data_IF_842877453705
#
_entry.id   IF_842877453705
#
_cell.length_a   1.000
_cell.length_b   1.000
_cell.length_c   1.000
_cell.angle_alpha   90.00
_cell.angle_beta   90.00
_cell.angle_gamma   90.00
#
_symmetry.space_group_name_H-M   'P 1'
#
loop_
_entity.id
_entity.type
_entity.pdbx_description
1 polymer ?
#
# COMPACT_ATOMS: atom_id res chain seq x y z
N UNK A 1 7.55 21.85 14.73
CA UNK A 1 6.72 22.76 14.22
C UNK A 1 6.66 21.84 12.53
N UNK A 2 5.57 21.34 12.00
CA UNK A 2 5.68 20.33 11.36
C UNK A 2 5.81 20.79 9.79
N UNK A 3 5.24 20.58 8.95
CA UNK A 3 5.94 21.11 6.99
C UNK A 3 4.60 21.76 6.85
N UNK A 4 2.89 21.12 6.92
CA UNK A 4 2.32 21.73 6.77
C UNK A 4 2.14 22.58 7.33
N UNK A 5 2.52 23.20 8.97
CA UNK A 5 2.31 24.31 9.86
C UNK A 5 3.31 25.47 8.62
N UNK A 6 4.37 25.14 8.74
CA UNK A 6 5.33 25.76 7.77
C UNK A 6 4.54 26.84 7.27
N UNK A 7 4.08 25.30 6.22
CA UNK A 7 3.21 26.18 4.79
C UNK A 7 2.30 27.00 4.89
N UNK A 8 1.60 27.09 5.76
CA UNK A 8 0.57 27.76 6.49
C UNK A 8 1.15 29.25 6.83
N UNK A 9 2.07 28.99 7.89
CA UNK A 9 2.76 30.21 8.24
C UNK A 9 3.20 31.21 7.44
N UNK A 10 3.77 30.69 5.96
CA UNK A 10 4.56 30.89 5.56
C UNK A 10 3.70 31.78 4.50
N UNK A 11 2.32 31.13 4.28
CA UNK A 11 1.37 31.62 3.51
C UNK A 11 0.82 32.53 4.46
N UNK A 12 0.91 33.12 5.73
CA UNK A 12 -0.33 33.46 6.30
C UNK A 12 0.69 34.95 6.58
N UNK A 13 1.76 35.00 6.64
CA UNK A 13 2.93 35.98 6.82
C UNK A 13 3.18 36.92 5.42
N UNK A 14 2.79 36.64 4.19
CA UNK A 14 2.37 37.46 3.48
C UNK A 14 0.87 37.56 3.08
N UNK A 15 -0.05 37.37 3.84
CA UNK A 15 -1.68 37.78 3.84
C UNK A 15 -2.10 37.04 2.68
N UNK A 16 -1.82 35.90 2.34
CA UNK A 16 -2.00 35.13 1.25
C UNK A 16 -3.08 34.34 1.75
N UNK A 17 -3.94 33.79 0.49
CA UNK A 17 -5.15 32.95 0.79
C UNK A 17 -4.75 31.81 0.10
N UNK A 18 -5.24 30.37 0.25
CA UNK A 18 -4.82 29.47 -0.17
C UNK A 18 -5.45 29.20 -1.52
N UNK A 19 -6.35 30.08 -1.91
CA UNK A 19 -6.85 29.83 -3.36
C UNK A 19 -5.69 31.01 -4.48
N UNK A 20 -5.12 31.97 -3.59
CA UNK A 20 -4.38 33.07 -4.45
C UNK A 20 -3.00 31.73 -4.57
N UNK A 21 -2.86 31.05 -3.29
CA UNK A 21 -1.15 30.53 -3.82
C UNK A 21 -1.82 29.06 -4.59
N UNK A 22 -3.00 28.59 -4.83
CA UNK A 22 -3.45 27.80 -5.62
C UNK A 22 -3.15 28.24 -6.88
N UNK A 23 -3.71 29.39 -7.58
CA UNK A 23 -4.00 29.76 -9.12
C UNK A 23 -2.25 30.32 -9.15
N UNK A 24 -1.66 30.89 -8.19
CA UNK A 24 -0.39 31.30 -8.90
C UNK A 24 0.71 30.35 -9.08
N UNK A 25 -0.13 28.84 -8.37
CA UNK A 25 0.78 27.59 -8.80
C UNK A 25 0.31 26.80 -9.83
N UNK A 26 -1.22 27.04 -10.41
CA UNK A 26 -1.83 26.39 -11.28
C UNK A 26 -2.22 25.18 -10.91
N UNK A 27 -2.46 25.13 -9.50
CA UNK A 27 -3.09 23.91 -8.70
C UNK A 27 -4.24 24.03 -8.11
N UNK A 28 -5.30 23.50 -7.67
CA UNK A 28 -6.62 23.36 -6.71
C UNK A 28 -6.29 23.74 -5.41
N UNK A 29 -6.70 24.96 -4.65
CA UNK A 29 -6.77 24.75 -3.35
C UNK A 29 -6.68 24.11 -2.76
N UNK A 30 -7.62 22.77 -2.78
CA UNK A 30 -7.88 21.55 -2.08
C UNK A 30 -5.98 21.08 -2.26
N UNK A 31 -5.34 20.89 -2.98
CA UNK A 31 -4.18 20.60 -2.96
C UNK A 31 -2.97 21.44 -1.84
N UNK A 32 -3.47 22.60 -2.13
CA UNK A 32 -2.55 23.52 -0.85
C UNK A 32 -3.36 23.20 0.30
N UNK A 33 -4.68 23.18 0.45
CA UNK A 33 -5.13 22.65 1.99
C UNK A 33 -5.05 21.44 2.27
N UNK A 34 -4.22 20.60 1.43
CA UNK A 34 -3.79 19.19 1.47
C UNK A 34 -2.44 18.81 2.61
N UNK A 35 -1.65 19.62 1.39
CA UNK A 35 -0.19 20.08 1.81
C UNK A 35 -0.27 20.83 3.11
N UNK A 36 -0.77 21.55 4.00
CA UNK A 36 -0.76 22.69 4.76
C UNK A 36 -1.62 21.83 5.78
N UNK A 37 -2.01 20.74 5.52
CA UNK A 37 -2.85 19.35 6.87
C UNK A 37 -1.95 18.33 6.44
N UNK A 38 -0.71 18.31 5.90
CA UNK A 38 0.09 17.15 5.99
C UNK A 38 -0.62 15.40 5.18
N UNK A 39 -1.74 15.72 4.42
CA UNK A 39 -2.62 15.15 4.13
C UNK A 39 -2.25 14.20 2.60
N UNK A 40 -1.09 14.87 1.89
CA UNK A 40 -0.62 14.85 1.00
C UNK A 40 1.36 15.91 0.80
N UNK A 41 2.15 15.31 0.52
CA UNK A 41 3.36 16.49 0.12
C UNK A 41 3.28 16.54 -0.63
N UNK A 42 3.54 18.02 -1.27
CA UNK A 42 4.50 18.50 -2.83
C UNK A 42 5.34 17.67 -3.16
N UNK A 43 5.46 17.70 -4.23
CA UNK A 43 6.98 17.19 -5.45
C UNK A 43 7.93 18.07 -5.12
N UNK A 44 9.00 17.46 -5.86
CA UNK A 44 10.86 18.18 -5.57
C UNK A 44 10.27 19.57 -5.97
N UNK A 45 9.89 19.34 -7.63
CA UNK A 45 9.70 20.67 -8.33
C UNK A 45 8.31 22.06 -7.87
N UNK A 46 7.74 21.22 -7.05
CA UNK A 46 6.53 22.41 -5.83
C UNK A 46 7.70 22.89 -4.90
N UNK A 47 8.09 21.94 -4.07
CA UNK A 47 8.94 22.59 -3.03
C UNK A 47 10.02 23.24 -3.55
N UNK A 48 10.36 23.29 -4.67
CA UNK A 48 11.43 24.30 -4.80
C UNK A 48 10.59 25.65 -5.34
N UNK A 49 9.49 26.05 -6.40
CA UNK A 49 9.00 26.95 -6.04
C UNK A 49 8.32 27.11 -5.10
N UNK A 50 8.21 26.65 -4.05
CA UNK A 50 7.42 27.14 -2.72
C UNK A 50 8.31 27.93 -2.04
N UNK A 51 9.72 27.22 -1.77
CA UNK A 51 10.74 27.66 -1.34
C UNK A 51 11.12 29.03 -2.25
N UNK A 52 10.93 29.10 -3.46
CA UNK A 52 11.33 30.61 -4.11
C UNK A 52 10.40 31.54 -3.65
N UNK A 53 9.19 31.20 -3.84
CA UNK A 53 7.68 31.85 -4.19
C UNK A 53 7.40 32.42 -2.41
N UNK A 54 8.06 31.65 -1.32
CA UNK A 54 7.90 32.93 0.51
C UNK A 54 9.55 32.96 0.48
N UNK A 55 10.76 32.46 -0.02
CA UNK A 55 11.55 33.34 0.49
C UNK A 55 11.98 32.17 1.37
N UNK A 56 12.00 31.22 1.72
CA UNK A 56 12.29 30.51 2.40
C UNK A 56 13.02 29.38 1.93
N UNK A 57 14.21 28.83 2.60
CA UNK A 57 15.39 27.92 2.21
C UNK A 57 14.54 26.48 2.13
N UNK A 58 14.71 25.48 1.29
CA UNK A 58 14.78 24.06 1.00
C UNK A 58 14.93 23.34 2.68
N UNK A 59 15.96 23.18 3.50
CA UNK A 59 16.34 23.53 4.42
C UNK A 59 15.30 23.69 5.68
N UNK A 60 15.46 24.93 5.50
CA UNK A 60 14.00 25.42 6.71
C UNK A 60 12.83 24.74 6.72
N UNK A 61 12.37 24.35 5.50
CA UNK A 61 10.93 24.21 5.39
C UNK A 61 11.03 22.90 5.40
N UNK A 62 11.60 21.72 5.51
CA UNK A 62 12.03 20.48 4.94
C UNK A 62 12.73 20.10 6.54
N UNK A 63 13.16 20.89 7.51
CA UNK A 63 13.93 20.76 8.35
C UNK A 63 13.11 19.26 9.41
N UNK A 64 13.93 18.42 9.91
CA UNK A 64 13.30 17.52 10.79
C UNK A 64 11.61 17.06 10.88
N UNK A 65 11.44 16.95 9.49
CA UNK A 65 9.78 16.50 9.45
C UNK A 65 10.21 14.82 8.96
N UNK A 66 9.12 14.26 9.98
CA UNK A 66 9.41 13.03 10.43
C UNK A 66 8.17 11.99 9.36
N UNK A 67 7.19 13.13 9.18
CA UNK A 67 5.71 12.63 8.04
C UNK A 67 5.97 12.84 6.65
N UNK A 68 7.04 13.55 6.37
CA UNK A 68 7.18 14.01 4.88
C UNK A 68 8.13 12.80 4.81
N UNK A 69 9.66 12.33 5.40
CA UNK A 69 10.21 11.21 5.04
C UNK A 69 9.18 9.99 5.32
N UNK A 70 8.65 9.80 6.25
CA UNK A 70 7.75 8.60 6.35
C UNK A 70 7.19 8.13 4.81
N UNK A 71 6.30 9.74 4.77
CA UNK A 71 5.28 9.40 3.11
C UNK A 71 6.27 9.33 2.08
N UNK A 72 7.60 9.63 2.07
CA UNK A 72 8.15 9.39 0.63
C UNK A 72 8.63 7.91 0.61
N UNK A 73 9.15 7.11 2.18
CA UNK A 73 9.91 5.87 2.14
C UNK A 73 8.70 5.09 1.81
N UNK A 74 7.31 5.16 2.37
CA UNK A 74 6.20 4.21 1.73
C UNK A 74 5.95 4.62 0.04
N UNK A 75 5.54 6.30 -0.22
CA UNK A 75 5.21 5.86 -1.92
C UNK A 75 6.53 5.48 -2.57
N UNK A 76 7.68 5.17 -2.22
CA UNK A 76 8.63 4.70 -3.04
C UNK A 76 8.73 2.95 -2.97
N UNK A 77 8.34 2.65 -1.92
CA UNK A 77 8.19 0.64 -1.29
C UNK A 77 6.89 0.62 -2.28
N UNK A 78 5.82 1.64 -2.11
CA UNK A 78 4.67 1.14 -3.19
C UNK A 78 5.45 0.92 -4.23
N UNK A 79 6.00 1.70 -4.93
CA UNK A 79 6.21 1.61 -6.61
C UNK A 79 7.32 0.42 -6.64
N UNK A 80 7.99 0.17 -5.80
CA UNK A 80 8.71 -0.94 -5.99
C UNK A 80 7.93 -2.49 -6.26
N UNK A 81 7.11 -1.89 -5.19
CA UNK A 81 6.28 -3.62 -5.46
C UNK A 81 5.38 -3.42 -6.96
N UNK A 82 5.11 -2.24 -7.54
CA UNK A 82 4.74 -2.92 -8.51
C UNK A 82 4.79 -4.03 -10.12
N UNK A 83 6.87 -3.89 -10.05
CA UNK A 83 7.24 -4.92 -10.85
C UNK A 83 7.32 -6.04 -10.54
N UNK A 84 7.11 -6.17 -9.20
CA UNK A 84 7.22 -7.42 -8.38
C UNK A 84 5.49 -8.55 -8.64
N UNK A 85 4.22 -7.38 -8.57
CA UNK A 85 3.15 -7.63 -8.88
C UNK A 85 3.24 -8.13 -10.56
N UNK A 86 3.67 -7.84 -11.36
CA UNK A 86 3.39 -8.05 -12.86
C UNK A 86 4.15 -9.17 -13.10
N UNK A 87 5.40 -9.34 -12.11
CA UNK A 87 6.22 -11.04 -12.35
C UNK A 87 5.46 -11.71 -11.64
N UNK A 88 4.67 -11.84 -10.92
CA UNK A 88 3.96 -12.51 -9.99
C UNK A 88 2.50 -13.29 -10.98
N UNK A 89 1.88 -12.13 -11.46
CA UNK A 89 0.82 -12.40 -12.09
C UNK A 89 1.06 -12.90 -13.49
N UNK A 90 2.36 -12.61 -14.16
CA UNK A 90 2.82 -13.51 -15.09
C UNK A 90 3.38 -14.83 -15.06
N UNK A 91 3.47 -14.93 -14.40
CA UNK A 91 3.83 -16.79 -13.70
C UNK A 91 2.25 -17.23 -13.84
N UNK A 92 1.69 -16.75 -12.39
CA UNK A 92 0.50 -17.37 -12.01
C UNK A 92 -0.36 -17.42 -13.61
N UNK A 93 -0.36 -16.88 -14.79
CA UNK A 93 -0.80 -16.47 -15.88
C UNK A 93 -0.13 -17.30 -16.85
N UNK A 94 0.74 -18.03 -16.82
CA UNK A 94 1.80 -19.45 -17.57
C UNK A 94 1.36 -20.76 -16.64
N UNK A 95 0.88 -20.28 -15.39
CA UNK A 95 1.01 -21.67 -14.47
C UNK A 95 -1.02 -22.07 -14.66
N UNK A 96 -1.40 -21.30 -15.18
CA UNK A 96 -3.02 -21.49 -15.27
C UNK A 96 -2.86 -21.88 -16.49
N UNK A 97 -2.34 -21.44 -17.87
CA UNK A 97 -2.21 -22.52 -18.83
C UNK A 97 -1.80 -24.11 -19.06
N UNK A 98 -0.46 -23.95 -17.86
CA UNK A 98 -0.28 -25.38 -17.93
C UNK A 98 -1.53 -26.57 -17.44
N UNK A 99 -1.93 -25.74 -16.17
CA UNK A 99 -2.96 -26.84 -16.14
C UNK A 99 -3.77 -26.90 -17.10
N UNK A 100 -4.17 -26.32 -18.23
CA UNK A 100 -5.30 -26.90 -19.36
C UNK A 100 -4.91 -28.30 -19.79
N UNK A 101 -3.37 -28.36 -19.77
CA UNK A 101 -2.92 -29.38 -20.72
C UNK A 101 -3.14 -30.87 -19.92
N UNK A 102 -3.85 -31.12 -18.78
CA UNK A 102 -4.13 -31.84 -18.26
C UNK A 102 -2.58 -32.76 -16.84
N UNK A 103 -1.98 -32.24 -17.04
CA UNK A 103 -0.51 -33.12 -16.86
C UNK A 103 -0.39 -32.42 -15.13
N UNK A 104 -0.86 -33.68 -14.22
CA UNK A 104 -0.86 -33.20 -12.66
C UNK A 104 0.47 -33.38 -12.00
N UNK A 105 1.20 -32.63 -11.79
CA UNK A 105 2.83 -32.87 -11.02
C UNK A 105 2.02 -32.05 -9.64
N UNK A 106 2.44 -33.05 -8.71
CA UNK A 106 1.50 -32.41 -7.22
C UNK A 106 2.91 -31.45 -6.85
N UNK A 107 4.25 -31.44 -7.13
CA UNK A 107 5.19 -30.25 -7.28
C UNK A 107 4.91 -29.01 -7.49
N UNK A 108 4.59 -29.07 -8.91
CA UNK A 108 4.25 -27.90 -10.04
C UNK A 108 3.12 -27.40 -9.65
N UNK A 109 2.45 -28.37 -8.60
CA UNK A 109 0.76 -27.48 -8.24
C UNK A 109 0.84 -26.67 -7.03
N UNK A 110 2.06 -27.57 -6.53
CA UNK A 110 2.06 -26.55 -4.99
C UNK A 110 2.76 -25.47 -5.02
N UNK A 111 4.06 -25.27 -5.80
CA UNK A 111 4.90 -24.59 -6.48
C UNK A 111 3.59 -23.31 -7.62
N UNK A 112 2.56 -23.85 -7.65
CA UNK A 112 1.77 -22.46 -8.41
C UNK A 112 0.73 -22.42 -7.01
N UNK A 113 0.52 -22.77 -6.12
CA UNK A 113 -0.16 -22.16 -5.27
C UNK A 113 0.30 -21.73 -4.21
N UNK A 114 1.60 -21.72 -4.05
CA UNK A 114 2.82 -20.65 -3.12
C UNK A 114 2.63 -19.38 -3.86
N UNK A 115 3.03 -19.54 -4.92
CA UNK A 115 3.02 -18.37 -6.02
C UNK A 115 1.90 -17.13 -6.17
N UNK A 116 0.45 -17.90 -5.86
CA UNK A 116 -0.68 -17.45 -6.08
C UNK A 116 -0.97 -16.86 -4.67
N UNK A 117 -0.42 -16.99 -3.75
CA UNK A 117 -0.41 -16.64 -2.17
C UNK A 117 0.59 -15.59 -1.97
N UNK A 118 2.07 -15.89 -2.62
CA UNK A 118 2.78 -14.73 -2.52
C UNK A 118 2.01 -13.28 -3.52
N UNK A 119 1.26 -13.43 -3.99
CA UNK A 119 0.39 -12.29 -5.26
C UNK A 119 -0.32 -11.61 -4.21
N UNK A 120 -0.97 -12.83 -3.46
CA UNK A 120 -2.19 -11.97 -2.77
C UNK A 120 -1.21 -11.27 -1.39
N UNK A 121 -0.33 -11.53 -0.96
CA UNK A 121 -0.02 -11.01 0.03
C UNK A 121 0.83 -9.86 -0.18
N UNK A 122 1.64 -9.46 -1.60
CA UNK A 122 1.74 -8.69 -2.00
C UNK A 122 0.76 -7.20 -2.64
N UNK A 123 -0.06 -7.79 -3.09
CA UNK A 123 -1.67 -7.23 -2.86
C UNK A 123 -2.09 -6.48 -1.76
N UNK A 124 -1.83 -7.45 -0.70
CA UNK A 124 -2.17 -6.81 0.72
C UNK A 124 -1.60 -5.91 0.70
N UNK A 125 -0.27 -5.99 1.00
CA UNK A 125 0.86 -4.73 0.95
C UNK A 125 0.52 -3.40 0.44
N UNK A 126 0.75 -3.75 -0.82
CA UNK A 126 0.36 -2.72 -1.62
C UNK A 126 -1.28 -1.56 -1.12
N UNK A 127 -2.19 -2.76 -0.62
CA UNK A 127 -3.30 -1.93 -0.36
C UNK A 127 -3.33 -0.93 1.00
N UNK A 128 -1.90 -1.80 1.95
CA UNK A 128 -1.86 -1.21 2.97
C UNK A 128 -0.85 0.08 3.02
N UNK A 129 0.18 0.32 1.94
CA UNK A 129 0.18 1.41 1.26
C UNK A 129 -0.06 2.68 0.84
N UNK A 130 -0.71 2.35 0.13
CA UNK A 130 -1.74 3.45 -0.16
C UNK A 130 -3.06 4.12 0.43
N UNK A 131 -3.06 3.59 1.61
CA UNK A 131 -3.59 4.45 2.69
C UNK A 131 -5.51 4.71 2.30
N UNK A 132 -5.71 3.84 1.91
CA UNK A 132 -7.35 4.00 1.66
C UNK A 132 -8.37 4.07 2.37
N UNK A 133 -9.00 5.06 3.07
CA UNK A 133 -9.06 5.56 3.97
C UNK A 133 -10.71 4.95 4.79
N UNK A 134 -10.95 4.00 3.81
CA UNK A 134 -12.03 3.27 4.12
C UNK A 134 -11.93 1.88 4.63
N UNK A 135 -11.07 1.09 4.34
CA UNK A 135 -10.85 -0.17 4.82
C UNK A 135 -9.69 -0.36 5.60
N UNK A 136 -9.77 -0.87 7.01
CA UNK A 136 -8.56 -1.53 7.62
C UNK A 136 -8.01 -2.53 6.65
N UNK A 137 -6.61 -2.30 6.78
CA UNK A 137 -5.43 -3.71 5.78
C UNK A 137 -6.04 -4.36 6.55
N UNK A 138 -6.69 -4.77 7.98
CA UNK A 138 -6.91 -5.60 8.78
C UNK A 138 -8.13 -6.69 7.96
N UNK A 139 -9.09 -5.98 7.53
CA UNK A 139 -9.95 -6.52 7.09
C UNK A 139 -9.91 -7.33 5.85
N UNK A 140 -9.15 -6.64 4.94
CA UNK A 140 -8.53 -7.27 3.75
C UNK A 140 -8.09 -8.57 4.14
N UNK A 141 -6.37 -8.67 5.35
CA UNK A 141 -5.89 -10.04 5.41
C UNK A 141 -6.93 -11.13 6.00
N UNK A 142 -8.05 -10.73 6.77
CA UNK A 142 -9.20 -11.49 7.50
C UNK A 142 -9.87 -12.25 6.03
N UNK A 143 -9.85 -11.25 5.23
CA UNK A 143 -10.94 -12.13 3.72
C UNK A 143 -10.03 -12.43 2.72
N UNK A 144 -8.76 -12.57 3.02
CA UNK A 144 -7.99 -13.25 2.31
C UNK A 144 -7.51 -14.63 2.62
N UNK A 145 -7.32 -14.46 4.62
CA UNK A 145 -7.70 -15.59 4.84
C UNK A 145 -8.84 -16.67 4.86
N UNK A 146 -9.93 -16.23 4.73
CA UNK A 146 -10.94 -16.88 4.47
C UNK A 146 -11.35 -17.26 3.54
N UNK A 147 -10.63 -16.92 2.46
CA UNK A 147 -11.27 -17.27 0.80
C UNK A 147 -9.93 -18.34 1.07
N UNK A 148 -8.98 -17.97 1.24
CA UNK A 148 -7.94 -19.56 0.98
C UNK A 148 -8.04 -20.80 1.81
N UNK A 149 -9.03 -20.38 3.01
CA UNK A 149 -9.26 -21.93 3.90
C UNK A 149 -10.81 -22.41 2.78
N UNK A 150 -11.44 -22.04 2.55
CA UNK A 150 -12.18 -22.41 1.82
C UNK A 150 -12.04 -23.05 0.53
N UNK A 151 -10.91 -22.30 -0.08
CA UNK A 151 -10.48 -22.79 -1.20
C UNK A 151 -9.43 -24.41 -1.02
N UNK A 152 -8.79 -23.99 -0.09
CA UNK A 152 -8.29 -25.57 0.70
C UNK A 152 -9.17 -26.73 1.13
N UNK A 153 -10.22 -26.29 1.82
CA UNK A 153 -11.24 -27.38 1.75
C UNK A 153 -11.91 -27.77 0.42
N UNK A 154 -12.23 -26.87 -0.43
CA UNK A 154 -12.52 -27.80 -1.28
C UNK A 154 -11.29 -28.62 -2.41
N UNK A 155 -10.34 -28.70 -2.19
CA UNK A 155 -9.22 -29.24 -2.13
C UNK A 155 -9.69 -30.50 -1.88
N UNK A 156 -9.63 -30.08 -0.18
CA UNK A 156 -9.40 -31.70 0.14
C UNK A 156 -10.37 -32.42 -0.13
N UNK A 157 -11.83 -31.84 -0.65
CA UNK A 157 -13.01 -32.71 -0.62
C UNK A 157 -12.65 -33.90 -2.01
N UNK A 158 -11.58 -33.13 -3.45
CA UNK A 158 -11.69 -33.05 -4.51
C UNK A 158 -10.58 -34.00 -4.86
N UNK A 159 -10.37 -34.89 -3.19
CA UNK A 159 -9.08 -35.89 -3.38
C UNK A 159 -7.37 -35.32 -3.21
N UNK A 160 -7.40 -34.06 -3.22
CA UNK A 160 -5.82 -33.37 -3.43
C UNK A 160 -5.52 -32.76 -2.00
N UNK A 161 -5.97 -34.05 -1.31
CA UNK A 161 -5.43 -33.62 0.49
C UNK A 161 -4.36 -33.41 0.69
N UNK A 162 -3.07 -32.98 0.13
CA UNK A 162 -1.58 -32.60 0.39
C UNK A 162 -1.72 -31.24 0.37
N UNK A 163 -2.45 -30.68 -1.02
CA UNK A 163 -2.60 -29.88 -1.25
C UNK A 163 -3.02 -28.32 -0.21
N UNK A 164 -4.83 -29.46 -0.64
CA UNK A 164 -5.52 -28.12 1.08
C UNK A 164 -5.39 -28.45 2.20
N UNK A 165 -4.57 -29.58 2.72
CA UNK A 165 -4.02 -29.32 3.59
C UNK A 165 -3.07 -28.25 4.14
N UNK A 166 -2.42 -27.92 3.25
CA UNK A 166 -1.41 -26.74 3.04
C UNK A 166 -1.93 -25.31 2.98
N UNK A 167 -3.13 -25.33 2.23
CA UNK A 167 -3.81 -23.95 1.56
C UNK A 167 -4.73 -23.83 3.25
N UNK A 168 -5.43 -24.98 4.06
CA UNK A 168 -5.83 -24.48 5.41
C UNK A 168 -5.05 -24.17 6.23
N UNK A 169 -3.75 -24.74 6.51
CA UNK A 169 -3.02 -24.29 7.64
C UNK A 169 -2.36 -22.94 7.08
N UNK A 170 -2.01 -22.16 5.97
CA UNK A 170 -2.09 -20.81 5.56
C UNK A 170 -2.23 -20.26 5.70
N UNK A 171 -3.82 -20.53 5.46
CA UNK A 171 -4.92 -19.74 5.83
C UNK A 171 -5.26 -19.46 7.72
N UNK A 172 -4.93 -20.39 8.33
CA UNK A 172 -5.27 -20.31 9.81
C UNK A 172 -4.11 -19.40 10.70
N UNK A 173 -2.60 -19.31 9.83
CA UNK A 173 -1.97 -18.80 9.66
C UNK A 173 -2.22 -16.43 9.84
N UNK A 174 -3.13 -16.49 8.83
CA UNK A 174 -3.21 -15.54 8.01
C UNK A 174 -4.10 -14.85 9.16
N UNK A 175 -5.06 -15.67 9.23
CA UNK A 175 -6.36 -15.67 10.44
C UNK A 175 -5.46 -14.91 11.47
N UNK A 176 -4.82 -16.00 12.39
CA UNK A 176 -4.06 -15.95 13.34
C UNK A 176 -3.26 -14.32 13.84
N UNK A 177 -2.67 -14.57 12.49
CA UNK A 177 -2.07 -12.73 12.67
C UNK A 177 -2.83 -11.55 12.45
N UNK A 178 -3.87 -11.71 12.00
CA UNK A 178 -4.90 -10.75 11.95
C UNK A 178 -5.26 -10.53 13.19
N UNK A 179 -5.82 -11.82 13.62
CA UNK A 179 -6.51 -11.43 15.09
C UNK A 179 -5.24 -11.10 16.29
N UNK A 180 -4.25 -11.77 16.59
CA UNK A 180 -3.31 -10.92 17.19
C UNK A 180 -3.24 -9.22 16.85
N UNK A 181 -3.09 -8.80 15.88
CA UNK A 181 -3.10 -7.38 15.56
C UNK A 181 -4.26 -6.64 16.23
N UNK A 182 -5.13 -7.52 16.08
CA UNK A 182 -6.31 -6.66 16.30
C UNK A 182 -6.45 -6.65 18.11
N UNK A 183 -5.95 -7.65 18.82
CA UNK A 183 -5.64 -7.71 20.09
C UNK A 183 -4.52 -6.89 20.79
N UNK A 184 -3.62 -6.51 19.83
CA UNK A 184 -2.48 -5.47 20.03
C UNK A 184 -2.75 -4.21 20.04
N UNK A 185 -3.45 -3.66 18.95
CA UNK A 185 -3.67 -2.48 18.51
C UNK A 185 -4.54 -1.99 19.29
N UNK A 186 -5.49 -2.73 20.45
CA UNK A 186 -6.33 -2.16 21.60
C UNK A 186 -5.66 -1.45 22.55
N UNK A 187 -4.46 -2.18 22.88
CA UNK A 187 -3.28 -1.04 24.03
C UNK A 187 -2.59 0.11 23.17
#
# INVERSE_FOLDING_TARGET
>A
MKFGDRLKNARTEMNLTQEQVANDFFITRQTISSWENEKTYPDIASLIKLSDYYHISLDVLLKEDSGMKEYLEKKTVEKSLIPTIIILGASNFIFLFYLTTGIFNNIILFLGTLNAIALIQVLSIQLRLRSVKSISSNRIDLLCGLGLFILGISLILINHKTLGTILVGVSIANMLEYIFWRTTSKF
#
